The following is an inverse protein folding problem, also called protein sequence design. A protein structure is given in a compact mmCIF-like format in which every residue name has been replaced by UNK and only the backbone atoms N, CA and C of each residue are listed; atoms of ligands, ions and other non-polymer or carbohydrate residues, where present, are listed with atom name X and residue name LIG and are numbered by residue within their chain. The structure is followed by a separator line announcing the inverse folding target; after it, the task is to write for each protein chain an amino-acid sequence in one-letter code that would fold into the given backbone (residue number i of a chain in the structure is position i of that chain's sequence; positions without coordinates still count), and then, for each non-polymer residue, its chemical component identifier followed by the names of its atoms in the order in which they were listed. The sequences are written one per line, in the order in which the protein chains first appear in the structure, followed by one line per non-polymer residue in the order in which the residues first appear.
data_IF_817030830243
#
_entry.id   IF_817030830243
#
_cell.length_a   1.000
_cell.length_b   1.000
_cell.length_c   1.000
_cell.angle_alpha   90.00
_cell.angle_beta   90.00
_cell.angle_gamma   90.00
#
_symmetry.space_group_name_H-M   'P 1'
#
loop_
_entity.id
_entity.type
_entity.pdbx_description
1 polymer ?
#
# COMPACT_ATOMS: atom_id res chain seq x y z
N UNK A 1 9.59 -17.41 15.45
CA UNK A 1 9.60 -18.57 14.39
C UNK A 1 11.40 -18.43 14.17
N UNK A 2 11.85 -19.36 14.86
CA UNK A 2 13.18 -19.83 14.42
C UNK A 2 12.22 -21.20 13.95
N UNK A 3 12.14 -21.40 12.39
CA UNK A 3 11.37 -22.63 12.31
C UNK A 3 12.22 -24.00 12.72
N UNK A 4 11.26 -25.22 12.54
CA UNK A 4 11.71 -26.53 12.62
C UNK A 4 12.75 -26.52 11.37
N UNK A 5 12.92 -26.14 10.46
CA UNK A 5 13.84 -26.57 9.48
C UNK A 5 14.74 -25.51 8.91
N UNK A 6 15.41 -24.73 10.20
CA UNK A 6 16.65 -24.20 10.46
C UNK A 6 17.00 -22.89 9.86
N UNK A 7 16.14 -22.27 9.01
CA UNK A 7 15.77 -20.86 8.24
C UNK A 7 15.38 -19.87 9.15
N UNK A 8 15.97 -18.72 8.85
CA UNK A 8 15.70 -16.93 9.49
C UNK A 8 15.01 -16.87 8.19
N UNK A 9 13.17 -16.42 8.54
CA UNK A 9 12.56 -15.55 7.56
C UNK A 9 13.39 -14.65 7.26
N UNK A 10 13.20 -14.22 5.78
CA UNK A 10 13.30 -12.81 5.72
C UNK A 10 12.45 -12.04 5.33
N UNK A 11 12.71 -10.51 4.97
CA UNK A 11 11.45 -9.77 4.94
C UNK A 11 10.46 -10.18 3.61
N UNK A 12 11.23 -10.45 2.86
CA UNK A 12 10.78 -10.88 1.69
C UNK A 12 9.91 -12.36 1.84
N UNK A 13 9.75 -13.17 2.45
CA UNK A 13 9.40 -14.55 2.82
C UNK A 13 8.28 -13.34 3.61
N UNK A 14 8.03 -12.87 4.36
CA UNK A 14 6.89 -12.46 5.19
C UNK A 14 6.14 -11.75 3.65
N UNK A 15 7.15 -10.94 2.93
CA UNK A 15 5.59 -10.21 2.29
C UNK A 15 5.08 -10.92 1.18
N UNK A 16 5.44 -12.23 1.04
CA UNK A 16 5.21 -12.78 0.30
C UNK A 16 3.84 -14.07 1.01
N UNK A 17 4.24 -14.18 1.66
CA UNK A 17 3.12 -15.06 3.10
C UNK A 17 1.99 -13.87 3.10
N UNK A 18 2.12 -13.00 3.42
CA UNK A 18 1.13 -11.52 3.04
C UNK A 18 0.53 -11.18 2.07
N UNK A 19 1.01 -11.30 0.50
CA UNK A 19 0.49 -11.51 -0.25
C UNK A 19 -0.44 -12.30 -0.83
N UNK A 20 0.29 -13.59 -0.26
CA UNK A 20 -0.78 -14.88 -0.55
C UNK A 20 -1.81 -14.70 0.18
N UNK A 21 -1.90 -14.63 1.17
CA UNK A 21 -3.07 -14.99 2.30
C UNK A 21 -4.01 -13.50 1.66
N UNK A 22 -3.29 -12.17 1.17
CA UNK A 22 -4.42 -11.17 1.07
C UNK A 22 -4.86 -11.48 -0.13
N UNK A 23 -4.28 -11.41 -1.55
CA UNK A 23 -4.94 -12.30 -2.74
C UNK A 23 -6.20 -13.49 -2.75
N UNK A 24 -6.10 -14.38 -1.59
CA UNK A 24 -6.67 -15.37 -1.71
C UNK A 24 -8.31 -14.67 -0.90
N UNK A 25 -8.22 -13.39 -0.12
CA UNK A 25 -9.56 -12.56 0.81
C UNK A 25 -9.18 -13.20 1.96
N UNK A 26 -8.30 -13.45 2.64
CA UNK A 26 -7.85 -13.51 3.70
C UNK A 26 -7.54 -12.56 4.10
N UNK A 27 -7.71 -10.96 4.54
CA UNK A 27 -7.16 -9.77 4.75
C UNK A 27 -6.98 -9.69 6.50
N UNK A 28 -7.76 -10.37 7.35
CA UNK A 28 -7.62 -10.27 8.61
C UNK A 28 -6.56 -11.15 8.79
N UNK A 29 -6.24 -12.25 8.19
CA UNK A 29 -5.47 -13.22 9.08
C UNK A 29 -3.80 -12.46 7.88
N UNK A 30 -3.67 -11.62 6.56
CA UNK A 30 -2.61 -11.34 6.49
C UNK A 30 -2.20 -10.22 7.60
N UNK A 31 -3.16 -9.39 8.12
CA UNK A 31 -3.17 -8.21 9.10
C UNK A 31 -2.20 -8.74 10.43
N UNK A 32 -3.22 -10.11 10.90
CA UNK A 32 -2.73 -11.37 12.15
C UNK A 32 -1.20 -11.38 12.14
N UNK A 33 -1.35 -12.21 10.44
CA UNK A 33 0.72 -12.52 10.30
C UNK A 33 1.49 -11.10 10.21
N UNK A 34 1.09 -10.21 9.72
CA UNK A 34 2.00 -8.84 10.03
C UNK A 34 2.37 -8.58 11.54
N UNK A 35 1.18 -8.74 12.56
CA UNK A 35 1.38 -8.68 13.72
C UNK A 35 1.79 -9.26 14.54
N UNK A 36 2.12 -10.61 13.68
CA UNK A 36 2.99 -11.86 14.85
C UNK A 36 4.40 -12.21 13.98
N UNK A 37 4.63 -10.89 12.89
CA UNK A 37 6.31 -11.17 12.64
C UNK A 37 7.09 -10.81 14.19
N UNK A 38 8.17 -11.08 13.87
CA UNK A 38 9.16 -11.20 14.92
C UNK A 38 9.97 -9.80 14.69
N UNK A 39 9.65 -9.17 13.51
CA UNK A 39 10.55 -8.24 12.77
C UNK A 39 9.41 -6.92 12.36
N UNK A 40 10.26 -5.58 12.76
CA UNK A 40 8.89 -4.59 12.33
C UNK A 40 8.51 -4.78 10.93
N UNK A 41 7.84 -4.63 10.62
CA UNK A 41 6.65 -4.62 9.03
C UNK A 41 7.43 -3.52 8.10
N UNK A 42 8.28 -3.97 7.27
CA UNK A 42 8.75 -3.12 6.03
C UNK A 42 7.94 -2.36 4.63
N UNK A 43 8.32 -1.70 4.26
CA UNK A 43 7.54 -1.10 2.84
C UNK A 43 7.06 -2.09 2.15
N UNK A 44 7.61 -3.16 2.11
CA UNK A 44 7.99 -4.48 1.07
C UNK A 44 6.72 -5.24 1.66
N UNK A 45 6.11 -5.91 2.88
CA UNK A 45 4.87 -6.29 3.63
C UNK A 45 3.94 -5.31 3.61
N UNK A 46 4.04 -3.76 3.66
CA UNK A 46 2.68 -2.89 3.77
C UNK A 46 2.48 -2.68 2.23
N UNK A 47 3.70 -2.93 1.74
CA UNK A 47 2.96 -2.57 -0.05
C UNK A 47 2.17 -4.01 -0.88
N UNK A 48 2.64 -4.87 -0.51
CA UNK A 48 1.94 -6.61 -0.63
C UNK A 48 0.61 -6.42 -0.22
N UNK A 49 0.32 -6.26 1.09
CA UNK A 49 -1.22 -6.15 2.19
C UNK A 49 -1.58 -4.46 0.94
N UNK A 50 -1.37 -3.51 0.34
CA UNK A 50 -1.97 -2.28 -0.03
C UNK A 50 -2.32 -2.88 -1.46
N UNK A 51 -1.81 -3.68 -2.19
CA UNK A 51 -1.80 -4.09 -3.95
C UNK A 51 -2.52 -4.98 -3.49
N UNK A 52 -2.65 -6.17 -2.88
CA UNK A 52 -3.78 -7.35 -2.85
C UNK A 52 -5.49 -6.50 -2.26
N UNK A 53 -5.63 -5.35 -1.46
CA UNK A 53 -6.36 -4.81 -1.10
C UNK A 53 -6.79 -3.74 -2.19
N UNK A 54 -5.87 -3.09 -3.16
CA UNK A 54 -6.68 -2.22 -3.99
C UNK A 54 -7.32 -3.42 -5.25
N UNK A 55 -6.97 -4.52 -5.12
CA UNK A 55 -7.74 -5.44 -6.19
C UNK A 55 -9.08 -5.85 -5.70
N UNK A 56 -8.69 -6.15 -3.93
CA UNK A 56 -9.99 -6.87 -3.53
C UNK A 56 -11.14 -5.48 -3.00
N UNK A 57 -10.81 -4.47 -3.29
CA UNK A 57 -11.97 -3.04 -3.13
C UNK A 57 -12.02 -3.03 -1.44
N UNK A 58 -10.85 -3.59 -0.64
CA UNK A 58 -11.19 -3.62 0.69
C UNK A 58 -10.47 -2.53 1.19
N UNK A 59 -10.99 -1.26 1.48
CA UNK A 59 -11.47 0.55 1.76
C UNK A 59 -10.68 0.27 3.47
N UNK A 60 -10.85 -0.50 4.21
CA UNK A 60 -10.68 -0.03 5.60
C UNK A 60 -8.85 -0.93 5.71
N UNK A 61 -8.60 -1.90 5.36
CA UNK A 61 -7.28 -2.37 5.03
C UNK A 61 -6.50 -1.73 4.35
N UNK A 62 -6.94 -1.31 3.13
CA UNK A 62 -6.02 -0.40 2.38
C UNK A 62 -5.56 1.17 2.68
N UNK A 63 -6.70 1.08 3.34
CA UNK A 63 -6.22 2.78 4.48
C UNK A 63 -4.84 2.45 4.93
N UNK A 64 -5.24 1.37 6.37
CA UNK A 64 -4.09 0.95 7.43
C UNK A 64 -3.19 1.05 6.27
N UNK A 65 -2.81 0.25 5.13
CA UNK A 65 -1.17 -0.21 4.53
C UNK A 65 -1.15 1.17 3.77
N UNK A 66 -1.65 1.61 3.09
CA UNK A 66 -1.14 2.99 2.64
C UNK A 66 -0.88 4.15 3.86
N UNK A 67 -1.58 4.28 4.93
CA UNK A 67 -0.83 5.31 5.95
C UNK A 67 0.32 4.36 6.47
N UNK A 68 0.57 3.44 6.63
CA UNK A 68 1.98 2.89 7.17
C UNK A 68 3.15 3.17 6.40
N UNK A 69 2.74 3.40 4.79
CA UNK A 69 3.50 3.34 3.73
C UNK A 69 4.11 4.67 3.66
N UNK A 70 2.53 5.67 3.39
CA UNK A 70 3.15 7.10 4.16
C UNK A 70 4.13 7.51 5.47
N UNK A 71 4.10 6.54 6.14
CA UNK A 71 4.94 6.90 7.52
C UNK A 71 6.97 6.38 7.11
N UNK A 72 6.86 5.40 6.58
CA UNK A 72 7.73 4.53 5.68
C UNK A 72 8.57 5.76 4.90
N UNK A 73 7.45 5.89 4.30
CA UNK A 73 8.65 6.71 2.40
C UNK A 73 7.44 7.93 2.48
N UNK A 74 8.05 9.29 3.10
CA UNK A 74 6.49 10.09 3.22
C UNK A 74 6.83 10.95 1.67
N UNK A 75 7.79 11.00 1.16
CA UNK A 75 8.45 11.59 0.03
C UNK A 75 7.54 10.79 -1.43
N UNK A 76 7.28 9.45 -0.77
CA UNK A 76 6.88 8.17 -2.16
C UNK A 76 4.82 9.48 -2.79
N UNK A 77 5.26 9.96 -3.62
CA UNK A 77 3.69 10.42 -4.35
C UNK A 77 2.68 9.48 -4.37
N UNK A 78 2.97 7.94 -5.18
CA UNK A 78 2.48 7.09 -5.12
C UNK A 78 1.51 6.31 -4.47
N UNK A 79 1.97 6.72 -2.86
CA UNK A 79 1.01 6.04 -1.55
C UNK A 79 0.23 6.91 -1.22
N UNK A 80 0.02 7.98 -1.07
CA UNK A 80 -0.66 9.35 -1.18
C UNK A 80 -1.73 9.15 -2.16
N UNK A 81 -1.32 8.84 -3.83
CA UNK A 81 -2.01 8.59 -4.48
C UNK A 81 -3.19 7.28 -4.53
N UNK A 82 -2.54 5.98 -3.88
CA UNK A 82 -3.09 5.02 -3.83
C UNK A 82 -4.17 5.29 -2.67
N UNK A 83 -3.70 6.03 -1.56
CA UNK A 83 -5.01 6.78 -0.33
C UNK A 83 -5.88 7.54 -0.65
N UNK A 84 -5.77 8.56 -1.89
CA UNK A 84 -6.14 9.01 -2.40
C UNK A 84 -7.77 8.46 -2.88
N UNK A 85 -7.28 7.49 -3.47
CA UNK A 85 -7.86 6.21 -4.83
C UNK A 85 -9.32 5.75 -3.94
N UNK A 86 -8.52 5.15 -2.75
CA UNK A 86 -9.22 4.37 -1.75
C UNK A 86 -10.38 4.86 -0.91
N UNK A 87 -10.03 6.29 -0.48
CA UNK A 87 -11.11 7.28 -0.32
C UNK A 87 -12.18 7.88 -1.09
N UNK A 88 -11.89 7.94 -2.73
CA UNK A 88 -12.89 8.36 -3.40
C UNK A 88 -13.36 6.59 -3.84
N UNK A 89 -12.94 5.76 -3.81
CA UNK A 89 -13.71 4.67 -4.27
C UNK A 89 -15.19 4.43 -2.92
N UNK A 90 -13.95 4.73 -1.47
CA UNK A 90 -15.18 4.73 -0.32
C UNK A 90 -16.14 6.03 -0.41
N UNK A 91 -16.60 6.35 -1.56
CA UNK A 91 -17.47 7.95 -1.70
C UNK A 91 -16.64 9.20 -0.15
N UNK A 92 -15.70 9.19 0.25
CA UNK A 92 -14.70 9.71 0.76
C UNK A 92 -14.17 10.83 0.11
N UNK A 93 -15.00 11.95 -0.76
CA UNK A 93 -14.41 12.32 -1.43
C UNK A 93 -13.46 13.51 -0.95
N UNK A 94 -14.02 14.60 0.42
CA UNK A 94 -12.90 15.59 1.31
C UNK A 94 -12.00 14.89 2.07
N UNK A 95 -11.53 13.39 2.00
CA UNK A 95 -10.49 12.68 2.65
C UNK A 95 -9.31 12.40 1.60
N UNK A 96 -10.04 12.34 0.06
CA UNK A 96 -9.34 11.79 -0.97
C UNK A 96 -8.44 13.22 -1.67
N UNK A 97 -9.29 14.32 -1.13
CA UNK A 97 -9.10 15.77 -1.75
C UNK A 97 -7.64 16.06 -0.25
N UNK A 98 -7.81 15.75 0.69
CA UNK A 98 -7.01 16.14 2.08
C UNK A 98 -5.50 15.20 1.29
N UNK A 99 -5.88 14.16 1.36
CA UNK A 99 -4.58 12.99 0.75
C UNK A 99 -3.81 13.65 -0.53
N UNK A 100 -4.35 14.45 -1.20
CA UNK A 100 -4.07 14.97 -2.37
C UNK A 100 -3.24 16.43 -2.21
N UNK A 101 -3.71 17.27 -1.14
CA UNK A 101 -3.15 18.37 -0.75
C UNK A 101 -1.73 18.03 -0.05
N UNK A 102 -1.96 16.69 1.03
CA UNK A 102 -0.80 16.40 1.68
C UNK A 102 0.26 15.97 0.35
N UNK A 103 0.01 15.20 -0.16
CA UNK A 103 1.15 14.95 -1.41
C UNK A 103 1.50 15.78 -1.85
N UNK A 104 0.99 17.35 -2.45
CA UNK A 104 1.67 18.41 -2.49
C UNK A 104 2.63 19.25 -2.23
N UNK A 105 2.03 19.52 -0.74
CA UNK A 105 2.64 20.29 0.17
C UNK A 105 4.25 19.33 0.47
N UNK A 106 4.44 18.41 0.11
CA UNK A 106 5.62 17.44 0.29
C UNK A 106 6.49 17.15 -0.85
N UNK A 107 5.91 18.18 -1.80
CA UNK A 107 7.15 18.24 -2.93
C UNK A 107 7.37 16.90 -3.93
N UNK A 108 6.60 16.16 -3.77
CA UNK A 108 6.23 14.87 -4.91
C UNK A 108 5.12 15.23 -5.99
N UNK A 109 5.96 16.21 -6.87
CA UNK A 109 5.61 16.29 -8.24
C UNK A 109 5.75 15.60 -8.96
N UNK A 110 5.34 14.32 -9.23
CA UNK A 110 5.47 13.85 -10.09
C UNK A 110 4.36 14.33 -11.08
N UNK A 111 4.66 15.29 -12.41
CA UNK A 111 3.90 15.44 -13.44
C UNK A 111 3.06 14.39 -14.42
N UNK A 112 1.45 14.45 -13.37
CA UNK A 112 0.63 13.24 -14.41
C UNK A 112 1.31 12.88 -15.74
N UNK A 113 1.42 11.39 -16.11
CA UNK A 113 1.92 11.48 -17.59
C UNK A 113 0.75 11.85 -18.24
N UNK A 114 1.29 13.08 -18.76
CA UNK A 114 0.22 13.49 -19.77
C UNK A 114 1.07 13.37 -21.60
N UNK A 115 0.20 11.77 -22.06
CA UNK A 115 0.28 11.75 -23.61
C UNK A 115 -0.04 12.72 -24.41
N UNK A 116 0.69 13.73 -25.00
CA UNK A 116 -0.14 14.52 -25.98
C UNK A 116 0.23 13.75 -27.35
N UNK A 117 -1.33 13.53 -27.85
CA UNK A 117 -1.17 13.01 -28.86
C UNK A 117 -0.98 14.26 -30.21
N UNK A 118 -0.09 14.03 -30.61
CA UNK A 118 0.39 15.52 -31.97
C UNK A 118 -0.78 14.57 -32.98
N UNK A 119 -1.92 15.58 -33.43
CA UNK A 119 -2.38 14.95 -35.21
C UNK A 119 -1.45 16.05 -35.96
N UNK A 120 -0.19 15.26 -36.81
CA UNK A 120 0.31 15.98 -37.38
C UNK A 120 -0.69 15.92 -38.91
N UNK A 121 -0.82 17.33 -39.40
CA UNK A 121 -1.34 17.63 -40.87
C UNK A 121 0.11 17.84 -41.57
#
# INVERSE_FOLDING_TARGET
MTGEYGFVPTMEHYSCVVNMLARVGRLEAAINFIHQMPLEPDKSVWGALLAACLDQQNVEVGKLAAEKLIHLEPERAGHYVALSNIYAEAGRWDDAVKARKEMERRGSVKPSGQSWITFGN
#
